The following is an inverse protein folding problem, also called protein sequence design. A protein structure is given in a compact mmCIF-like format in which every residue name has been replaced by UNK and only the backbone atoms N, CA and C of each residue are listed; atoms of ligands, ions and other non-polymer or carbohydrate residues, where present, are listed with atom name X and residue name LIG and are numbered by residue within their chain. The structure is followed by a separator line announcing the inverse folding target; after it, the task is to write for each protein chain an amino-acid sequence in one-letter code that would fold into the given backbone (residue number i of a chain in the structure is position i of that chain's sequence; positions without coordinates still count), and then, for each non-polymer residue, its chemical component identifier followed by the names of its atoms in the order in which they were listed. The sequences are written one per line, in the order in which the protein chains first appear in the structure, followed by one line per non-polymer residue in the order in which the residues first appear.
data_IF_406704978830
#
_entry.id   IF_406704978830
#
_cell.length_a   1.000
_cell.length_b   1.000
_cell.length_c   1.000
_cell.angle_alpha   90.00
_cell.angle_beta   90.00
_cell.angle_gamma   90.00
#
_symmetry.space_group_name_H-M   'P 1'
#
loop_
_entity.id
_entity.type
_entity.pdbx_description
1 polymer ?
#
# COMPACT_ATOMS: atom_id res chain seq x y z
N UNK A 1 -33.74 -2.92 -9.96
CA UNK A 1 -33.59 -3.18 -8.43
C UNK A 1 -34.29 -2.41 -8.01
N UNK A 2 -35.45 -2.52 -7.30
CA UNK A 2 -36.51 -1.20 -6.27
C UNK A 2 -36.06 -1.06 -5.20
N UNK A 3 -36.10 0.19 -5.14
CA UNK A 3 -36.04 1.09 -3.84
C UNK A 3 -36.83 0.24 -2.69
N UNK A 4 -35.64 0.20 -1.99
CA UNK A 4 -35.86 -0.85 -0.91
C UNK A 4 -36.24 0.53 0.98
N UNK A 5 -36.14 1.80 -0.03
CA UNK A 5 -36.19 2.86 1.24
C UNK A 5 -37.64 3.60 0.92
N UNK A 6 -38.49 3.21 1.83
CA UNK A 6 -39.39 4.38 2.05
C UNK A 6 -39.07 5.58 2.32
N UNK A 7 -39.90 6.08 1.24
CA UNK A 7 -39.82 7.95 1.65
C UNK A 7 -39.71 8.26 0.34
N UNK A 8 -40.36 9.37 -0.34
CA UNK A 8 -40.10 10.31 -1.85
C UNK A 8 -39.28 11.19 -2.13
N UNK A 9 -38.10 11.14 -0.88
CA UNK A 9 -37.39 12.79 -0.91
C UNK A 9 -36.26 12.01 -1.12
N UNK A 10 -35.64 12.72 -2.25
CA UNK A 10 -34.20 12.65 -2.96
C UNK A 10 -33.38 12.89 -1.78
N UNK A 11 -32.46 11.63 -1.46
CA UNK A 11 -31.29 11.87 -0.29
C UNK A 11 -30.48 12.88 -1.04
N UNK A 12 -30.32 14.21 0.09
CA UNK A 12 -29.12 14.94 0.24
C UNK A 12 -27.58 14.58 0.81
N UNK A 13 -26.67 14.67 0.08
CA UNK A 13 -25.09 14.86 0.24
C UNK A 13 -24.42 15.40 -0.09
N UNK A 14 -23.67 15.28 0.82
CA UNK A 14 -22.21 16.61 0.30
C UNK A 14 -20.68 15.96 0.65
N UNK A 15 -20.42 15.85 -0.97
CA UNK A 15 -18.95 15.30 -1.38
C UNK A 15 -17.88 16.50 -0.99
N UNK A 16 -17.28 16.39 -0.18
CA UNK A 16 -16.04 17.65 0.69
C UNK A 16 -14.58 16.84 -0.14
N UNK A 17 -14.27 17.55 -0.61
CA UNK A 17 -12.89 17.46 -1.68
C UNK A 17 -12.97 16.38 -2.92
N UNK A 18 -12.87 17.05 -3.85
CA UNK A 18 -12.82 16.24 -5.34
C UNK A 18 -11.61 15.77 -5.64
N UNK A 19 -11.07 14.75 -5.23
CA UNK A 19 -9.75 14.02 -5.46
C UNK A 19 -10.20 12.92 -6.09
N UNK A 20 -9.53 12.02 -6.20
CA UNK A 20 -9.81 11.02 -7.12
C UNK A 20 -10.90 9.62 -6.56
N UNK A 21 -10.72 10.28 -4.57
CA UNK A 21 -12.03 9.58 -4.08
C UNK A 21 -13.52 10.19 -4.34
N UNK A 22 -13.53 11.91 -4.23
CA UNK A 22 -14.87 12.50 -4.46
C UNK A 22 -14.89 12.39 -5.92
N UNK A 23 -14.48 12.40 -6.96
CA UNK A 23 -14.68 12.58 -7.96
C UNK A 23 -15.43 10.93 -8.36
N UNK A 24 -14.97 9.98 -8.14
CA UNK A 24 -15.61 8.40 -8.00
C UNK A 24 -17.16 8.51 -7.28
N UNK A 25 -16.82 8.86 -5.96
CA UNK A 25 -18.29 9.29 -5.42
C UNK A 25 -19.15 10.18 -5.68
N UNK A 26 -18.68 10.90 -6.40
CA UNK A 26 -20.09 11.95 -7.20
C UNK A 26 -20.77 11.42 -8.37
N UNK A 27 -19.53 10.47 -9.23
CA UNK A 27 -20.15 10.37 -10.15
C UNK A 27 -21.29 8.64 -9.82
N UNK A 28 -20.85 7.82 -8.72
CA UNK A 28 -21.69 6.77 -8.29
C UNK A 28 -22.90 7.73 -7.63
N UNK A 29 -22.86 8.48 -6.95
CA UNK A 29 -23.87 8.68 -6.20
C UNK A 29 -25.01 10.08 -7.01
N UNK A 30 -24.42 10.25 -8.42
CA UNK A 30 -25.80 10.75 -8.94
C UNK A 30 -26.21 9.77 -9.69
N UNK A 31 -25.51 8.69 -10.16
CA UNK A 31 -26.12 7.21 -10.88
C UNK A 31 -26.92 6.60 -10.19
N UNK A 32 -26.75 6.62 -8.50
CA UNK A 32 -27.56 6.09 -7.55
C UNK A 32 -28.98 7.09 -7.31
N UNK A 33 -28.83 7.89 -7.92
CA UNK A 33 -30.26 9.04 -7.52
C UNK A 33 -29.92 9.96 -6.26
N UNK A 34 -28.90 10.23 -6.06
CA UNK A 34 -28.66 11.27 -5.05
C UNK A 34 -29.09 12.77 -5.42
N UNK A 35 -29.30 13.75 -4.80
CA UNK A 35 -28.82 15.06 -5.00
C UNK A 35 -27.79 15.53 -4.27
N UNK A 36 -26.38 15.47 -5.14
CA UNK A 36 -25.35 15.85 -4.68
C UNK A 36 -24.77 16.88 -4.88
N UNK A 37 -24.44 17.25 -3.94
CA UNK A 37 -23.52 18.45 -3.54
C UNK A 37 -22.33 18.46 -3.38
N UNK A 38 -21.33 19.44 -3.88
CA UNK A 38 -19.68 19.60 -3.84
C UNK A 38 -19.19 20.57 -3.15
N UNK A 39 -18.43 20.39 -2.26
CA UNK A 39 -17.15 21.40 -2.11
C UNK A 39 -16.05 20.97 -1.85
N UNK A 40 -14.77 21.97 -2.50
CA UNK A 40 -13.57 22.18 -3.14
C UNK A 40 -13.20 23.75 -2.43
N UNK A 41 -12.01 23.46 -1.70
CA UNK A 41 -11.43 24.70 -1.74
C UNK A 41 -10.50 24.87 -2.94
N UNK A 42 -9.89 23.95 -3.77
CA UNK A 42 -9.25 23.84 -5.09
C UNK A 42 -10.07 24.38 -6.27
N UNK A 43 -11.19 24.94 -6.03
CA UNK A 43 -12.29 25.92 -7.16
C UNK A 43 -12.03 25.17 -8.73
N UNK A 44 -11.20 23.91 -8.99
CA UNK A 44 -11.09 23.42 -9.98
C UNK A 44 -12.04 22.57 -11.17
N UNK A 45 -12.43 23.08 -12.62
CA UNK A 45 -13.57 22.82 -13.39
C UNK A 45 -12.92 21.10 -13.27
N UNK A 46 -13.55 20.40 -13.44
CA UNK A 46 -13.44 19.02 -13.12
C UNK A 46 -13.84 18.29 -14.35
N UNK A 47 -13.18 17.86 -15.10
CA UNK A 47 -13.59 17.56 -16.99
C UNK A 47 -13.78 16.21 -16.56
N UNK A 48 -13.71 15.11 -15.66
CA UNK A 48 -13.88 13.98 -15.40
C UNK A 48 -15.24 13.78 -14.16
N UNK A 49 -16.28 15.19 -14.24
CA UNK A 49 -17.40 15.56 -13.61
C UNK A 49 -18.68 15.64 -15.23
N UNK A 50 -17.99 16.13 -16.11
CA UNK A 50 -18.46 16.36 -17.34
C UNK A 50 -19.66 15.15 -17.58
N UNK A 51 -20.93 15.81 -17.52
CA UNK A 51 -21.97 14.50 -17.92
C UNK A 51 -22.86 13.95 -16.75
N UNK A 52 -22.12 14.63 -15.24
CA UNK A 52 -23.01 14.22 -14.09
C UNK A 52 -23.55 15.26 -13.36
N UNK A 53 -24.56 14.78 -12.73
CA UNK A 53 -25.49 15.84 -12.21
C UNK A 53 -24.72 16.53 -10.10
N UNK A 54 -24.61 17.36 -10.74
CA UNK A 54 -24.14 17.85 -9.05
C UNK A 54 -23.99 19.24 -8.70
N UNK A 55 -24.32 19.66 -7.62
CA UNK A 55 -24.17 21.51 -7.21
C UNK A 55 -23.00 22.19 -6.56
N UNK A 56 -21.91 22.41 -6.90
CA UNK A 56 -20.89 23.26 -6.04
C UNK A 56 -21.31 24.33 -5.24
N UNK A 57 -21.20 24.29 -4.31
CA UNK A 57 -21.28 25.36 -2.98
C UNK A 57 -20.55 25.59 -2.44
N UNK A 58 -20.48 27.04 -1.57
CA UNK A 58 -19.82 27.67 -1.63
C UNK A 58 -19.27 28.20 0.14
N UNK A 59 -18.67 28.65 1.14
CA UNK A 59 -18.68 28.36 2.26
C UNK A 59 -19.46 28.77 3.05
N UNK A 60 -20.16 29.34 2.53
CA UNK A 60 -21.16 30.51 3.24
C UNK A 60 -22.23 29.60 3.01
N UNK A 61 -22.74 28.42 2.40
CA UNK A 61 -23.79 27.72 2.34
C UNK A 61 -24.36 26.38 2.61
N UNK A 62 -23.22 26.17 3.59
CA UNK A 62 -23.64 25.04 4.06
C UNK A 62 -24.76 24.34 5.22
N UNK A 63 -25.81 23.21 4.37
CA UNK A 63 -26.69 23.13 5.33
C UNK A 63 -26.51 21.31 5.92
N UNK A 64 -27.96 20.99 5.98
CA UNK A 64 -27.79 19.86 6.63
C UNK A 64 -28.22 19.01 5.08
N UNK A 65 -27.17 17.67 5.27
CA UNK A 65 -27.39 16.61 4.81
C UNK A 65 -27.69 15.30 5.03
N UNK A 66 -27.69 13.99 4.21
CA UNK A 66 -28.24 12.67 4.89
C UNK A 66 -26.90 12.23 5.24
N UNK A 67 -25.55 12.54 4.57
CA UNK A 67 -24.64 12.37 5.28
C UNK A 67 -23.52 13.18 4.67
N UNK A 68 -22.42 13.60 5.01
CA UNK A 68 -21.11 14.21 3.78
C UNK A 68 -19.79 13.43 3.51
N UNK A 69 -19.56 13.18 2.67
CA UNK A 69 -18.46 12.32 2.44
C UNK A 69 -17.18 13.10 2.30
N UNK A 70 -16.45 12.72 3.08
CA UNK A 70 -14.85 13.52 3.48
C UNK A 70 -14.04 12.50 2.81
N UNK A 71 -13.34 13.42 1.57
CA UNK A 71 -12.00 13.02 0.94
C UNK A 71 -10.92 12.18 2.30
N UNK A 72 -10.79 11.35 2.14
CA UNK A 72 -9.34 11.00 3.13
C UNK A 72 -8.38 12.40 3.47
N UNK A 73 -7.91 12.54 2.58
CA UNK A 73 -6.70 13.70 2.77
C UNK A 73 -7.04 15.30 3.32
N UNK A 74 -8.45 14.90 3.64
CA UNK A 74 -9.05 16.28 4.55
C UNK A 74 -8.58 15.89 5.98
N UNK A 75 -7.78 16.42 6.77
CA UNK A 75 -7.58 16.38 8.36
C UNK A 75 -9.22 16.66 8.95
N UNK A 76 -9.25 15.79 10.26
CA UNK A 76 -10.57 16.33 11.00
C UNK A 76 -10.69 17.49 11.64
N UNK A 77 -8.99 17.87 11.71
CA UNK A 77 -9.19 19.25 12.08
C UNK A 77 -9.72 20.55 11.43
N UNK A 78 -9.54 20.05 10.40
CA UNK A 78 -10.14 21.05 9.07
C UNK A 78 -11.36 22.05 9.63
N UNK A 79 -11.51 23.51 9.54
CA UNK A 79 -12.33 23.99 9.98
C UNK A 79 -13.97 23.95 9.50
N UNK A 80 -13.83 23.44 8.11
CA UNK A 80 -15.24 22.93 7.44
C UNK A 80 -15.72 21.93 7.93
N UNK A 81 -14.55 20.42 8.13
CA UNK A 81 -15.40 19.92 8.79
C UNK A 81 -15.63 19.86 10.20
N UNK A 82 -15.30 20.95 10.66
CA UNK A 82 -15.76 21.33 12.24
C UNK A 82 -17.23 22.18 12.22
N UNK A 83 -17.57 22.69 11.19
CA UNK A 83 -18.73 23.30 10.84
C UNK A 83 -19.81 22.13 10.39
N UNK A 84 -19.25 21.37 9.91
CA UNK A 84 -20.04 20.54 9.25
C UNK A 84 -20.68 19.21 9.92
N UNK A 85 -20.03 18.82 10.76
CA UNK A 85 -19.68 17.70 11.61
C UNK A 85 -20.99 18.26 13.16
N UNK A 86 -21.23 19.30 12.94
CA UNK A 86 -22.14 20.26 14.33
C UNK A 86 -23.86 19.24 14.06
N UNK A 87 -24.16 19.82 12.98
CA UNK A 87 -25.25 18.95 11.75
C UNK A 87 -25.58 18.07 11.35
N UNK A 88 -24.51 17.35 10.87
CA UNK A 88 -24.04 16.01 9.75
C UNK A 88 -22.85 14.81 10.16
N UNK A 89 -23.23 13.95 9.93
CA UNK A 89 -22.76 12.63 9.61
C UNK A 89 -21.24 13.01 8.70
N UNK A 90 -20.07 12.68 9.62
CA UNK A 90 -19.09 12.61 8.42
C UNK A 90 -18.44 11.47 8.06
N UNK A 91 -18.63 10.71 6.99
CA UNK A 91 -18.42 9.37 6.72
C UNK A 91 -17.13 9.52 5.55
N UNK A 92 -16.35 8.45 5.09
CA UNK A 92 -15.46 7.96 4.60
C UNK A 92 -16.14 7.26 3.03
N UNK A 93 -15.55 7.16 1.53
CA UNK A 93 -16.26 6.41 1.02
C UNK A 93 -16.79 4.89 0.65
N UNK A 94 -15.70 4.27 2.01
CA UNK A 94 -15.65 2.61 2.90
C UNK A 94 -17.06 2.64 3.21
N UNK A 95 -16.90 3.81 4.35
CA UNK A 95 -18.56 3.13 4.72
C UNK A 95 -19.61 3.59 4.15
N UNK A 96 -19.68 4.76 2.96
CA UNK A 96 -20.42 4.98 2.07
C UNK A 96 -20.53 3.69 1.10
N UNK A 97 -20.02 2.82 0.54
CA UNK A 97 -19.70 1.83 0.14
C UNK A 97 -20.35 0.51 0.97
N UNK A 98 -19.70 0.18 2.22
CA UNK A 98 -20.66 -0.30 3.10
C UNK A 98 -21.71 -0.38 2.86
N UNK A 99 -22.73 0.74 3.44
CA UNK A 99 -24.16 0.69 3.27
C UNK A 99 -25.02 0.96 2.03
N UNK A 100 -24.23 1.61 0.49
CA UNK A 100 -25.25 1.48 -0.64
C UNK A 100 -24.79 0.04 -1.53
N UNK A 101 -23.45 -0.55 -0.77
CA UNK A 101 -23.38 -2.00 -1.69
C UNK A 101 -23.19 -3.38 -0.53
N UNK A 102 -23.79 -3.47 0.29
CA UNK A 102 -23.77 -4.31 1.45
C UNK A 102 -23.17 -5.81 0.61
N UNK A 103 -23.84 -6.31 -0.36
CA UNK A 103 -23.50 -7.58 -0.78
C UNK A 103 -22.71 -7.44 -1.84
N UNK A 104 -21.82 -6.49 -2.27
CA UNK A 104 -20.46 -7.31 -2.72
C UNK A 104 -19.58 -7.41 -1.66
N UNK A 105 -18.99 -8.55 -2.90
CA UNK A 105 -17.92 -9.44 -2.02
C UNK A 105 -16.39 -8.47 -1.78
N UNK A 106 -15.93 -8.43 -0.43
CA UNK A 106 -15.10 -7.29 -0.07
C UNK A 106 -13.71 -8.10 0.45
N UNK A 107 -12.86 -8.01 -0.17
CA UNK A 107 -11.11 -8.49 0.65
C UNK A 107 -10.77 -7.05 1.59
N UNK A 108 -10.51 -6.69 2.85
CA UNK A 108 -9.89 -5.41 3.05
C UNK A 108 -8.77 -5.63 3.78
N UNK A 109 -7.93 -4.85 3.28
CA UNK A 109 -6.50 -4.78 3.81
C UNK A 109 -5.69 -3.36 4.49
N UNK A 110 -5.32 -3.22 5.71
CA UNK A 110 -4.22 -2.63 5.76
C UNK A 110 -3.39 -2.47 6.91
N UNK A 111 -2.46 -1.71 7.24
CA UNK A 111 -1.44 -1.44 8.03
C UNK A 111 -0.17 -0.53 7.39
N UNK A 112 0.78 -0.27 7.75
CA UNK A 112 1.63 1.25 7.56
C UNK A 112 2.32 0.48 6.23
N UNK A 113 3.22 -0.74 5.97
CA UNK A 113 2.88 -0.64 5.39
C UNK A 113 2.73 -2.09 4.61
N UNK A 114 3.10 -2.92 2.97
CA UNK A 114 2.79 -3.94 2.61
C UNK A 114 1.70 -4.00 1.52
N UNK A 115 0.70 -2.62 1.92
CA UNK A 115 -0.74 -2.63 1.94
C UNK A 115 -1.06 -3.26 -0.21
N UNK A 116 -0.46 -1.92 -0.34
CA UNK A 116 -0.61 -2.50 -2.19
C UNK A 116 0.17 -3.45 -2.80
N UNK A 117 0.96 -4.12 -1.97
CA UNK A 117 1.54 -5.32 -2.66
C UNK A 117 0.85 -6.35 -2.13
N UNK A 118 0.62 -6.70 -1.06
CA UNK A 118 -0.65 -7.66 -0.55
C UNK A 118 -2.24 -7.18 -1.20
N UNK A 119 -2.55 -6.00 -1.63
CA UNK A 119 -3.72 -5.65 -2.03
C UNK A 119 -3.78 -6.14 -3.94
N UNK A 120 -2.24 -6.37 -4.61
CA UNK A 120 -2.34 -6.54 -5.87
C UNK A 120 -1.87 -7.94 -5.93
N UNK A 121 -1.58 -8.76 -5.08
CA UNK A 121 -1.05 -10.04 -4.77
C UNK A 121 -2.54 -10.66 -4.78
N UNK A 122 -3.40 -10.26 -3.83
CA UNK A 122 -4.54 -10.80 -3.79
C UNK A 122 -5.31 -10.64 -5.04
N UNK A 123 -5.67 -9.54 -5.71
CA UNK A 123 -6.25 -9.58 -6.85
C UNK A 123 -5.91 -10.61 -7.99
N UNK A 124 -4.41 -10.47 -7.85
CA UNK A 124 -3.87 -11.42 -9.35
C UNK A 124 -4.48 -12.78 -8.74
N UNK A 125 -4.00 -13.50 -7.79
CA UNK A 125 -4.68 -14.88 -7.06
C UNK A 125 -6.24 -15.07 -7.96
N UNK A 126 -6.88 -14.19 -7.31
CA UNK A 126 -8.57 -14.02 -7.52
C UNK A 126 -8.88 -14.21 -9.39
N UNK A 127 -7.95 -13.04 -9.76
CA UNK A 127 -8.26 -13.07 -11.46
C UNK A 127 -7.85 -14.66 -11.79
N UNK A 128 -6.51 -15.06 -11.60
CA UNK A 128 -6.24 -16.17 -12.22
C UNK A 128 -6.69 -17.45 -12.00
N UNK A 129 -7.50 -17.39 -10.60
CA UNK A 129 -8.33 -18.33 -10.23
C UNK A 129 -9.86 -18.38 -11.17
N UNK A 130 -9.63 -17.75 -12.14
CA UNK A 130 -11.62 -16.92 -12.65
C UNK A 130 -12.21 -16.34 -11.75
N UNK A 131 -11.89 -15.81 -11.06
CA UNK A 131 -12.87 -15.27 -10.13
C UNK A 131 -12.51 -13.08 -10.63
N UNK A 132 -12.98 -13.07 -11.14
CA UNK A 132 -13.04 -11.30 -11.34
C UNK A 132 -12.95 -10.68 -10.14
N UNK A 133 -11.61 -9.57 -10.09
CA UNK A 133 -11.05 -9.12 -8.62
C UNK A 133 -10.97 -7.54 -9.43
N UNK A 134 -11.00 -6.56 -8.44
CA UNK A 134 -10.52 -5.32 -8.16
C UNK A 134 -10.11 -4.58 -7.67
N UNK A 135 -8.64 -4.20 -7.27
CA UNK A 135 -7.94 -3.74 -6.82
C UNK A 135 -8.30 -2.10 -6.43
N UNK A 136 -9.25 -1.63 -5.41
CA UNK A 136 -9.42 -0.08 -5.11
C UNK A 136 -8.97 0.30 -3.28
N UNK A 137 -9.61 1.22 -3.48
CA UNK A 137 -9.30 2.32 -2.36
C UNK A 137 -8.58 3.09 -2.15
N UNK A 138 -7.27 3.37 -1.41
CA UNK A 138 -6.19 4.04 -1.21
C UNK A 138 -5.25 3.37 -2.93
N UNK A 139 -5.33 2.92 -3.49
CA UNK A 139 -5.34 2.24 -5.05
C UNK A 139 -6.05 2.11 -6.22
N UNK A 140 -5.69 2.26 -7.50
CA UNK A 140 -6.35 2.79 -8.59
C UNK A 140 -7.55 3.98 -8.44
N UNK A 141 -9.09 3.15 -8.60
CA UNK A 141 -9.88 4.28 -8.86
C UNK A 141 -10.59 4.32 -7.63
N UNK A 142 -11.18 5.38 -7.08
CA UNK A 142 -12.11 5.25 -5.85
C UNK A 142 -13.05 4.30 -6.31
N UNK A 143 -13.62 3.51 -4.73
CA UNK A 143 -14.66 2.68 -4.53
C UNK A 143 -15.73 2.64 -4.83
N UNK A 144 -16.52 3.65 -4.98
CA UNK A 144 -17.92 3.60 -5.09
C UNK A 144 -18.11 3.54 -6.53
N UNK A 145 -17.20 4.17 -7.30
CA UNK A 145 -17.37 3.86 -9.37
C UNK A 145 -17.14 3.00 -9.34
N UNK A 146 -16.35 2.22 -8.89
CA UNK A 146 -15.83 1.09 -9.15
C UNK A 146 -16.96 -0.25 -8.73
N UNK A 147 -17.69 -0.27 -7.46
CA UNK A 147 -18.50 -1.13 -7.36
C UNK A 147 -20.16 -0.59 -7.61
N UNK A 148 -19.96 0.40 -8.39
CA UNK A 148 -21.65 0.76 -9.05
C UNK A 148 -21.40 -0.15 -10.60
N UNK A 149 -20.17 0.18 -11.36
CA UNK A 149 -19.93 -0.36 -12.50
C UNK A 149 -19.26 -2.03 -12.71
N UNK A 150 -18.54 -2.16 -11.79
CA UNK A 150 -18.10 -3.41 -11.84
C UNK A 150 -18.75 -4.31 -10.78
N UNK A 151 -18.52 -6.07 -11.35
CA UNK A 151 -19.52 -7.31 -10.38
C UNK A 151 -18.09 -7.95 -10.21
N UNK A 152 -18.03 -8.48 -9.14
CA UNK A 152 -16.71 -9.44 -8.32
C UNK A 152 -16.35 -9.20 -7.30
N UNK A 153 -14.90 -9.47 -6.84
CA UNK A 153 -14.14 -9.53 -5.88
C UNK A 153 -13.35 -8.03 -5.57
N UNK A 154 -13.89 -7.07 -4.55
CA UNK A 154 -13.69 -5.90 -4.63
C UNK A 154 -12.73 -5.89 -3.11
N UNK A 155 -11.43 -6.04 -3.47
CA UNK A 155 -9.97 -6.11 -2.91
C UNK A 155 -9.54 -4.61 -2.29
N UNK A 156 -9.81 -4.38 -0.97
CA UNK A 156 -10.07 -2.98 -0.79
C UNK A 156 -8.63 -2.73 0.22
N UNK A 157 -7.57 -1.88 -0.92
CA UNK A 157 -6.68 -1.22 0.07
C UNK A 157 -7.20 -0.07 0.90
N UNK A 158 -7.01 0.02 2.20
CA UNK A 158 -7.30 0.94 3.10
C UNK A 158 -6.35 1.44 3.90
N UNK A 159 -6.06 3.00 3.63
CA UNK A 159 -5.37 4.20 4.24
C UNK A 159 -5.99 3.99 5.87
N UNK A 160 -5.24 4.89 6.61
CA UNK A 160 -5.90 5.31 8.50
C UNK A 160 -6.83 6.07 7.98
N UNK A 161 -6.56 6.81 7.13
CA UNK A 161 -7.87 8.21 7.16
C UNK A 161 -9.14 7.74 6.60
N UNK A 162 -9.15 6.93 5.67
CA UNK A 162 -10.52 5.96 4.92
C UNK A 162 -10.98 5.08 6.54
N UNK A 163 -10.45 4.72 7.24
CA UNK A 163 -10.82 3.99 8.40
C UNK A 163 -11.16 4.65 9.87
N UNK A 164 -10.46 5.91 9.84
CA UNK A 164 -10.79 6.86 10.56
C UNK A 164 -12.52 6.80 10.17
N UNK A 165 -13.12 7.41 9.38
CA UNK A 165 -14.03 8.12 9.27
C UNK A 165 -15.57 6.95 9.13
N UNK A 166 -14.92 5.81 9.06
CA UNK A 166 -15.91 4.49 9.29
C UNK A 166 -16.39 4.36 10.78
N UNK A 167 -18.20 3.55 10.44
CA UNK A 167 -19.01 3.40 11.93
C UNK A 167 -19.46 1.79 11.76
N UNK A 168 -20.28 1.81 10.36
CA UNK A 168 -20.65 0.43 10.30
C UNK A 168 -19.69 -0.80 9.34
N UNK A 169 -18.34 -0.39 8.91
CA UNK A 169 -17.86 -0.87 7.73
C UNK A 169 -17.61 -2.67 8.94
N UNK A 170 -17.72 -3.58 7.84
CA UNK A 170 -17.72 -4.95 7.98
C UNK A 170 -17.27 -5.76 6.90
N UNK A 171 -16.14 -5.63 6.73
CA UNK A 171 -15.65 -6.62 5.50
C UNK A 171 -15.37 -8.47 6.54
N UNK A 172 -15.74 -9.35 5.38
CA UNK A 172 -15.99 -10.58 6.36
C UNK A 172 -14.51 -11.28 6.37
N UNK A 173 -13.89 -10.84 5.32
CA UNK A 173 -12.12 -11.30 5.43
C UNK A 173 -11.63 -10.07 5.20
N UNK A 174 -10.43 -10.04 6.32
CA UNK A 174 -9.97 -8.68 6.69
C UNK A 174 -8.57 -8.96 6.69
N UNK A 175 -7.82 -8.02 6.46
CA UNK A 175 -6.33 -7.84 7.29
C UNK A 175 -5.58 -6.85 8.05
N UNK A 176 -4.72 -6.78 9.21
CA UNK A 176 -3.98 -6.04 9.35
C UNK A 176 -2.10 -6.05 9.55
N UNK A 177 -1.81 -5.83 8.51
CA UNK A 177 -0.18 -6.12 7.76
C UNK A 177 0.63 -5.62 9.11
N UNK A 178 0.72 -4.72 9.14
CA UNK A 178 1.71 -4.15 10.84
C UNK A 178 1.26 -2.66 10.94
N UNK A 179 1.74 -2.24 12.09
CA UNK A 179 1.32 -0.72 12.83
C UNK A 179 2.74 -0.71 13.11
N UNK A 180 3.06 0.22 12.72
CA UNK A 180 4.45 1.47 13.08
C UNK A 180 4.40 3.11 12.72
N UNK A 181 4.33 3.94 13.76
CA UNK A 181 4.60 5.25 13.78
C UNK A 181 4.41 6.08 12.32
N UNK A 182 3.30 6.62 12.05
CA UNK A 182 3.31 7.20 11.00
C UNK A 182 1.95 8.35 11.10
N UNK A 183 2.08 9.25 10.40
CA UNK A 183 1.04 10.41 9.82
C UNK A 183 0.19 10.85 11.20
N UNK A 184 1.36 11.05 11.98
CA UNK A 184 0.96 11.71 13.52
C UNK A 184 0.26 12.86 12.70
N UNK A 185 1.00 13.69 12.36
CA UNK A 185 0.55 15.23 11.54
C UNK A 185 -0.81 15.27 11.12
N UNK A 186 -1.76 14.16 10.93
CA UNK A 186 -3.10 14.25 10.41
C UNK A 186 -4.04 13.42 11.57
N UNK A 187 -3.33 12.93 12.17
CA UNK A 187 -4.12 11.54 13.60
C UNK A 187 -4.00 12.41 14.67
N UNK A 188 -3.13 13.41 14.57
CA UNK A 188 -2.58 14.15 16.21
C UNK A 188 -2.04 13.55 16.91
N UNK A 189 -2.17 12.08 16.86
CA UNK A 189 -1.66 10.89 17.99
C UNK A 189 -1.29 9.58 17.34
N UNK A 190 -0.58 8.79 18.07
CA UNK A 190 0.10 7.40 17.45
C UNK A 190 -1.45 6.71 17.82
N UNK A 191 -2.00 6.88 19.18
CA UNK A 191 -2.94 5.89 19.19
C UNK A 191 -4.21 6.14 18.28
N UNK A 192 -4.22 7.61 18.08
CA UNK A 192 -5.87 7.36 17.04
C UNK A 192 -5.52 6.73 15.72
N UNK A 193 -4.12 6.72 15.35
CA UNK A 193 -3.91 6.22 14.18
C UNK A 193 -3.31 4.63 14.48
N UNK A 194 -3.46 3.90 15.72
CA UNK A 194 -3.49 2.82 15.76
C UNK A 194 -5.35 2.29 15.97
N UNK A 195 -5.87 2.97 16.65
CA UNK A 195 -7.15 3.19 16.92
C UNK A 195 -8.36 2.98 15.33
N UNK A 196 -7.61 3.64 14.90
CA UNK A 196 -8.42 4.12 12.95
C UNK A 196 -7.61 3.02 12.70
N UNK A 197 -6.70 2.22 12.64
CA UNK A 197 -6.71 0.84 11.52
C UNK A 197 -7.18 -0.25 12.42
N UNK A 198 -7.29 -0.41 13.89
CA UNK A 198 -8.31 -1.39 14.21
C UNK A 198 -9.47 -1.38 13.93
N UNK A 199 -10.28 -0.12 13.55
CA UNK A 199 -11.72 -0.20 12.68
C UNK A 199 -11.92 -1.12 11.90
N UNK A 200 -10.89 -1.72 11.04
CA UNK A 200 -11.01 -2.58 9.98
C UNK A 200 -11.62 -3.77 10.59
N UNK A 201 -11.71 -4.36 11.33
CA UNK A 201 -11.99 -5.59 12.28
C UNK A 201 -12.81 -5.85 13.72
N UNK A 202 -13.33 -3.85 13.60
CA UNK A 202 -14.23 -3.52 14.92
C UNK A 202 -15.48 -4.14 14.88
N UNK A 203 -15.87 -4.08 14.02
CA UNK A 203 -17.83 -4.74 13.30
C UNK A 203 -17.81 -6.31 12.87
N UNK A 204 -16.11 -6.62 12.97
CA UNK A 204 -16.17 -8.29 12.60
C UNK A 204 -17.10 -9.11 13.88
N UNK A 205 -17.29 -10.29 13.84
CA UNK A 205 -17.76 -11.17 14.55
C UNK A 205 -17.55 -12.76 14.27
N UNK A 206 -17.75 -13.72 15.47
CA UNK A 206 -17.36 -14.78 14.81
C UNK A 206 -17.60 -15.80 13.89
N UNK A 207 -17.98 -15.42 12.44
CA UNK A 207 -18.87 -15.63 10.86
C UNK A 207 -17.47 -15.17 10.06
N UNK A 208 -16.54 -14.13 10.74
CA UNK A 208 -15.75 -13.63 9.84
C UNK A 208 -14.35 -13.87 9.79
N UNK A 209 -13.27 -13.45 8.81
CA UNK A 209 -11.72 -13.96 9.08
C UNK A 209 -10.75 -12.67 9.79
N UNK A 210 -10.23 -12.00 10.27
CA UNK A 210 -9.14 -11.38 10.03
C UNK A 210 -7.83 -12.31 10.37
N UNK A 211 -6.40 -11.48 9.06
CA UNK A 211 -5.10 -12.13 8.94
C UNK A 211 -4.46 -10.99 9.90
N UNK A 212 -3.55 -11.22 10.57
CA UNK A 212 -2.84 -10.63 11.23
C UNK A 212 -1.23 -10.72 11.48
N UNK A 213 0.06 -9.94 11.54
CA UNK A 213 1.30 -10.41 11.52
C UNK A 213 1.10 -10.88 12.85
N UNK A 214 2.00 -11.68 13.32
CA UNK A 214 2.42 -12.83 14.81
C UNK A 214 3.61 -11.83 15.27
N UNK A 215 4.57 -10.74 14.31
CA UNK A 215 5.49 -10.08 15.02
C UNK A 215 5.08 -8.44 14.67
N UNK A 216 3.69 -8.40 14.62
CA UNK A 216 3.19 -6.98 14.91
C UNK A 216 2.90 -6.95 16.30
N UNK A 217 3.57 -6.60 16.99
CA UNK A 217 3.23 -6.01 18.77
C UNK A 217 2.13 -5.35 19.17
N UNK A 218 1.95 -4.32 18.74
CA UNK A 218 0.45 -3.66 17.97
C UNK A 218 -0.88 -4.77 18.05
N UNK A 219 -0.89 -4.94 16.88
CA UNK A 219 -1.81 -6.12 16.36
C UNK A 219 -2.30 -7.44 17.73
N UNK A 220 -1.32 -7.51 18.29
CA UNK A 220 -1.01 -8.92 19.41
C UNK A 220 -1.33 -8.25 20.47
N UNK A 221 -1.48 -7.11 21.23
CA UNK A 221 -1.54 -6.88 21.96
C UNK A 221 -3.38 -6.57 21.93
N UNK A 222 -3.48 -5.61 20.97
CA UNK A 222 -5.21 -6.07 20.48
C UNK A 222 -6.35 -7.53 20.36
N UNK A 223 -5.31 -8.62 20.15
CA UNK A 223 -6.00 -9.07 19.47
C UNK A 223 -6.61 -10.19 20.27
N UNK A 224 -7.36 -9.85 21.37
CA UNK A 224 -7.93 -10.50 22.35
C UNK A 224 -9.29 -9.54 22.25
N UNK A 225 -9.40 -8.33 21.27
CA UNK A 225 -10.51 -7.07 21.37
C UNK A 225 -11.30 -7.44 20.08
N UNK A 226 -10.53 -8.65 19.37
CA UNK A 226 -11.24 -8.88 17.93
C UNK A 226 -12.37 -10.49 18.05
N UNK A 227 -13.13 -10.24 17.34
CA UNK A 227 -14.36 -10.91 17.35
C UNK A 227 -14.21 -12.13 16.51
N UNK A 228 -13.31 -11.90 15.50
CA UNK A 228 -13.10 -12.64 14.05
C UNK A 228 -12.58 -13.76 14.25
N UNK A 229 -12.47 -14.62 13.45
CA UNK A 229 -11.41 -15.70 13.39
C UNK A 229 -10.38 -15.56 13.20
N UNK A 230 -9.27 -15.41 13.94
CA UNK A 230 -7.72 -15.31 13.92
C UNK A 230 -7.13 -16.30 12.95
N UNK A 231 -6.00 -15.75 12.10
CA UNK A 231 -5.15 -16.26 11.30
C UNK A 231 -3.90 -15.45 11.13
N UNK A 232 -3.27 -16.27 10.99
CA UNK A 232 -1.31 -15.57 11.29
C UNK A 232 -0.54 -15.66 10.20
N UNK A 233 0.32 -14.92 10.51
CA UNK A 233 1.69 -15.14 8.91
C UNK A 233 2.56 -14.57 9.95
N UNK A 234 3.79 -15.42 9.65
CA UNK A 234 4.85 -15.23 10.54
C UNK A 234 6.45 -15.64 9.68
N UNK A 235 7.24 -14.46 9.73
CA UNK A 235 8.48 -14.85 9.07
C UNK A 235 9.94 -15.15 10.09
N UNK A 236 9.41 -15.18 11.14
CA UNK A 236 10.47 -15.72 12.31
C UNK A 236 9.87 -16.77 13.57
N UNK A 237 8.64 -16.96 13.52
CA UNK A 237 8.35 -17.78 14.67
C UNK A 237 7.07 -18.92 13.84
N UNK A 238 6.92 -20.27 14.60
CA UNK A 238 5.84 -20.85 14.19
C UNK A 238 4.42 -20.25 14.45
N UNK A 239 3.61 -20.29 14.08
CA UNK A 239 1.86 -19.65 14.02
C UNK A 239 1.10 -21.40 14.33
N UNK A 240 0.59 -20.89 15.09
CA UNK A 240 -1.32 -22.39 15.55
C UNK A 240 -1.88 -22.33 14.44
N UNK A 241 -2.25 -21.25 14.00
CA UNK A 241 -3.46 -21.07 12.92
C UNK A 241 -3.19 -20.06 12.43
N UNK A 242 -2.38 -20.56 10.50
CA UNK A 242 -1.98 -19.88 9.48
C UNK A 242 -0.40 -20.13 9.21
N UNK A 243 -0.21 -19.27 8.86
CA UNK A 243 1.50 -19.43 7.80
C UNK A 243 2.68 -18.83 8.33
N UNK A 244 3.65 -19.61 8.32
CA UNK A 244 5.07 -19.14 8.99
C UNK A 244 6.11 -19.70 7.52
N UNK A 245 7.29 -19.21 7.77
CA UNK A 245 8.48 -19.18 6.91
C UNK A 245 9.39 -20.18 7.45
N UNK A 246 9.52 -21.37 7.36
CA UNK A 246 10.87 -22.23 7.90
C UNK A 246 11.37 -22.33 7.00
N UNK A 247 13.09 -21.44 6.86
CA UNK A 247 14.20 -21.65 6.10
C UNK A 247 13.73 -21.16 4.40
N UNK A 248 13.53 -21.67 3.55
CA UNK A 248 13.10 -21.10 2.07
C UNK A 248 11.57 -21.75 2.40
N UNK A 249 11.01 -22.06 3.10
CA UNK A 249 9.32 -22.87 2.83
C UNK A 249 8.42 -22.16 3.64
N UNK A 250 7.56 -21.77 3.09
CA UNK A 250 5.94 -21.38 3.42
C UNK A 250 5.60 -23.00 3.97
N UNK A 251 4.97 -22.33 5.02
CA UNK A 251 4.48 -23.40 6.24
C UNK A 251 2.95 -23.32 6.16
N UNK A 252 1.99 -24.21 6.02
CA UNK A 252 0.60 -23.95 6.55
C UNK A 252 0.70 -24.72 7.95
N UNK A 253 0.06 -24.10 8.97
CA UNK A 253 -0.31 -24.56 10.52
C UNK A 253 -2.01 -24.11 10.60
N UNK A 254 -3.08 -25.41 11.06
CA UNK A 254 -4.09 -25.27 11.15
C UNK A 254 -4.98 -25.68 12.24
N UNK A 255 -4.33 -25.30 12.93
CA UNK A 255 -4.49 -25.70 14.54
C UNK A 255 -4.41 -27.38 14.70
N UNK A 256 -3.22 -27.89 15.19
CA UNK A 256 -2.79 -29.36 15.34
C UNK A 256 -1.45 -29.03 15.08
N UNK A 257 -1.07 -30.53 15.33
CA UNK A 257 0.66 -31.14 14.90
C UNK A 257 0.63 -31.02 13.56
N UNK A 258 -0.10 -30.72 12.50
CA UNK A 258 0.18 -31.23 11.18
C UNK A 258 0.65 -29.84 10.96
N UNK A 259 1.98 -30.06 9.96
CA UNK A 259 2.31 -28.62 9.25
C UNK A 259 2.43 -29.35 7.61
N UNK A 260 2.13 -28.30 6.88
CA UNK A 260 2.08 -28.77 5.82
C UNK A 260 3.03 -27.96 4.98
N UNK A 261 4.45 -27.96 3.99
CA UNK A 261 5.24 -27.27 3.54
C UNK A 261 4.47 -26.99 1.72
N UNK A 262 4.03 -25.79 1.21
CA UNK A 262 3.34 -25.70 0.39
C UNK A 262 3.83 -24.82 -0.38
N UNK A 263 5.20 -23.91 -0.19
CA UNK A 263 5.75 -22.89 -1.39
C UNK A 263 7.12 -22.88 -1.14
N UNK A 264 8.22 -23.14 -1.82
CA UNK A 264 9.24 -22.84 -1.79
C UNK A 264 9.13 -20.95 -2.14
N UNK A 265 9.89 -19.83 -1.56
CA UNK A 265 10.49 -18.57 -1.97
C UNK A 265 11.42 -18.29 -2.98
N UNK A 266 12.23 -19.29 -3.47
CA UNK A 266 13.21 -19.69 -4.29
C UNK A 266 12.02 -19.46 -5.69
N UNK A 267 11.21 -19.94 -5.84
CA UNK A 267 10.05 -19.83 -6.91
C UNK A 267 9.35 -18.53 -7.17
N UNK A 268 9.50 -17.74 -6.27
CA UNK A 268 8.51 -16.39 -6.35
C UNK A 268 9.46 -15.25 -6.79
N UNK A 269 8.95 -14.47 -7.87
CA UNK A 269 9.44 -13.20 -8.41
C UNK A 269 9.71 -12.51 -7.75
N UNK A 270 8.88 -12.05 -6.60
CA UNK A 270 9.46 -10.98 -5.44
C UNK A 270 10.45 -11.62 -4.12
N UNK A 271 11.58 -10.30 -3.72
CA UNK A 271 12.27 -11.28 -3.07
C UNK A 271 12.24 -10.48 -1.50
N UNK A 272 12.89 -10.92 -0.35
CA UNK A 272 13.34 -10.51 0.41
C UNK A 272 11.62 -10.78 2.00
N UNK A 273 12.16 -10.81 3.08
CA UNK A 273 11.16 -11.39 4.07
C UNK A 273 9.86 -10.68 4.04
N UNK A 274 9.94 -9.50 3.92
CA UNK A 274 8.63 -8.56 4.20
C UNK A 274 8.20 -8.58 2.74
N UNK A 275 8.57 -9.05 1.72
CA UNK A 275 7.63 -9.85 0.42
C UNK A 275 6.88 -10.64 0.77
N UNK A 276 7.96 -11.98 1.39
CA UNK A 276 7.22 -13.14 1.92
C UNK A 276 6.09 -13.24 2.89
N UNK A 277 6.14 -12.02 3.67
CA UNK A 277 5.11 -11.73 4.83
C UNK A 277 3.76 -11.45 3.66
N UNK A 278 3.99 -10.29 2.77
CA UNK A 278 2.84 -9.65 2.07
C UNK A 278 2.55 -11.29 1.31
N UNK A 279 3.31 -11.94 0.63
CA UNK A 279 3.26 -13.55 -0.16
C UNK A 279 1.94 -14.10 0.90
N UNK A 280 1.96 -13.99 2.07
CA UNK A 280 1.66 -15.58 3.04
C UNK A 280 0.49 -14.48 3.54
N UNK A 281 0.22 -13.62 3.89
CA UNK A 281 -0.84 -13.02 3.85
C UNK A 281 -2.04 -12.85 2.74
N UNK A 282 -1.39 -12.73 1.36
CA UNK A 282 -2.32 -12.46 0.20
C UNK A 282 -2.88 -14.27 -0.18
N UNK A 283 -1.87 -15.18 0.54
CA UNK A 283 -2.35 -16.89 0.19
C UNK A 283 -3.86 -17.38 1.70
N UNK A 284 -3.56 -16.62 2.91
CA UNK A 284 -4.18 -17.00 3.71
C UNK A 284 -5.30 -15.76 3.17
N UNK A 285 -5.53 -14.38 2.61
CA UNK A 285 -6.30 -13.60 2.55
C UNK A 285 -7.76 -14.65 1.40
N UNK A 286 -6.83 -15.03 0.15
CA UNK A 286 -7.51 -15.97 -0.76
C UNK A 286 -8.02 -17.60 -0.35
N UNK A 287 -7.33 -17.79 0.52
CA UNK A 287 -7.71 -19.31 1.12
C UNK A 287 -8.77 -18.88 1.56
N UNK A 288 -8.70 -18.04 2.80
CA UNK A 288 -9.91 -17.81 3.24
C UNK A 288 -11.84 -17.46 2.64
N UNK A 289 -11.41 -16.91 1.57
CA UNK A 289 -12.02 -16.41 0.56
C UNK A 289 -13.27 -17.99 0.24
N UNK A 290 -11.95 -19.04 0.04
CA UNK A 290 -12.90 -20.37 -0.19
C UNK A 290 -11.46 -21.04 -1.69
N UNK A 291 -10.59 -20.17 -2.03
CA UNK A 291 -10.12 -20.78 -3.39
C UNK A 291 -9.02 -21.96 -2.74
N UNK A 292 -8.70 -22.77 -3.81
CA UNK A 292 -8.34 -24.00 -3.28
C UNK A 292 -6.87 -23.57 -3.61
N UNK A 293 -6.04 -24.55 -2.08
CA UNK A 293 -4.11 -24.07 -2.25
C UNK A 293 -3.73 -24.39 -3.16
N UNK A 294 -3.75 -25.39 -3.72
CA UNK A 294 -2.92 -25.64 -5.05
C UNK A 294 -3.08 -24.44 -6.20
N UNK A 295 -4.45 -24.12 -6.42
CA UNK A 295 -4.86 -23.22 -7.50
C UNK A 295 -4.01 -21.69 -6.71
N UNK A 296 -3.87 -21.12 -5.75
CA UNK A 296 -3.58 -20.23 -5.01
C UNK A 296 -2.34 -20.02 -5.04
N UNK A 297 -1.56 -21.57 -4.65
CA UNK A 297 0.28 -21.42 -5.13
C UNK A 297 0.61 -21.27 -6.62
N UNK A 298 -0.23 -22.05 -7.60
CA UNK A 298 0.12 -21.81 -9.14
C UNK A 298 -0.06 -20.38 -9.38
N UNK A 299 -1.02 -19.69 -8.69
CA UNK A 299 -1.38 -18.08 -9.33
C UNK A 299 0.06 -17.28 -8.75
N UNK A 300 0.22 -17.39 -7.59
CA UNK A 300 0.93 -16.58 -6.85
C UNK A 300 2.60 -16.45 -7.33
N UNK A 301 3.10 -17.43 -8.09
CA UNK A 301 4.15 -17.86 -8.37
C UNK A 301 4.24 -17.11 -9.91
N UNK A 302 3.13 -16.89 -10.43
CA UNK A 302 3.10 -15.72 -11.86
C UNK A 302 2.88 -14.14 -11.59
N UNK A 303 3.19 -14.05 -10.47
CA UNK A 303 2.84 -12.83 -10.20
C UNK A 303 4.25 -12.27 -10.27
N UNK A 304 4.61 -10.74 -10.48
CA UNK A 304 5.35 -10.51 -10.58
C UNK A 304 6.01 -9.53 -10.10
N UNK A 305 6.60 -8.48 -9.08
CA UNK A 305 6.80 -7.33 -8.48
C UNK A 305 6.24 -6.38 -9.13
N UNK A 306 5.69 -5.55 -8.20
CA UNK A 306 5.31 -4.45 -8.77
C UNK A 306 6.06 -3.29 -9.11
N UNK A 307 5.76 -2.37 -10.06
CA UNK A 307 6.71 -1.48 -10.79
C UNK A 307 7.32 -0.25 -9.55
N UNK A 308 8.52 -0.54 -9.46
CA UNK A 308 9.45 0.61 -8.82
C UNK A 308 9.30 0.13 -7.13
N UNK A 309 9.35 -1.45 -6.77
CA UNK A 309 9.07 -1.65 -5.53
C UNK A 309 10.22 -3.18 -5.73
N UNK A 310 11.35 -3.40 -5.27
CA UNK A 310 12.24 -4.23 -5.31
C UNK A 310 12.05 -4.69 -7.12
N UNK A 311 11.60 -4.41 -7.84
CA UNK A 311 11.38 -4.39 -9.10
C UNK A 311 12.49 -5.08 -9.48
N UNK A 312 12.54 -6.54 -9.98
CA UNK A 312 14.08 -6.90 -10.95
C UNK A 312 13.97 -6.70 -12.34
N UNK A 313 14.94 -6.04 -12.82
CA UNK A 313 14.86 -5.37 -14.49
C UNK A 313 15.53 -6.35 -15.27
N UNK A 314 17.04 -6.53 -15.36
CA UNK A 314 17.92 -7.67 -15.87
C UNK A 314 19.01 -8.36 -14.96
N UNK A 315 19.76 -8.94 -15.07
CA UNK A 315 21.16 -9.58 -14.75
C UNK A 315 22.09 -8.98 -16.38
N UNK A 316 22.91 -8.28 -15.88
CA UNK A 316 24.09 -8.23 -16.97
C UNK A 316 25.64 -7.98 -16.23
N UNK A 317 26.20 -9.12 -17.06
CA UNK A 317 27.52 -9.48 -17.06
C UNK A 317 27.66 -10.42 -15.26
N UNK A 318 26.59 -10.66 -14.39
CA UNK A 318 26.33 -11.42 -13.64
C UNK A 318 25.86 -10.55 -12.61
N UNK A 319 25.79 -9.88 -12.85
CA UNK A 319 25.43 -8.25 -11.73
C UNK A 319 23.98 -8.26 -11.69
N UNK A 320 22.78 -8.41 -10.90
CA UNK A 320 21.47 -8.45 -10.99
C UNK A 320 20.75 -6.38 -10.67
N UNK A 321 20.27 -6.22 -11.32
CA UNK A 321 19.69 -4.63 -11.18
C UNK A 321 18.04 -4.56 -10.59
N UNK A 322 17.70 -4.05 -10.06
CA UNK A 322 16.60 -3.87 -9.18
C UNK A 322 15.92 -2.41 -8.84
N UNK A 323 15.10 -2.37 -9.27
CA UNK A 323 14.44 -0.85 -9.14
C UNK A 323 13.59 -0.75 -7.82
N UNK A 324 13.86 -0.13 -6.82
CA UNK A 324 13.27 0.30 -5.72
C UNK A 324 13.05 2.14 -5.81
N UNK A 325 12.35 2.53 -6.68
CA UNK A 325 12.55 4.35 -6.75
C UNK A 325 11.47 4.46 -5.90
N UNK A 326 10.09 3.32 -5.49
CA UNK A 326 9.45 4.10 -4.80
C UNK A 326 9.60 3.66 -2.92
N UNK A 327 11.50 3.57 -2.91
CA UNK A 327 11.89 3.42 -1.59
C UNK A 327 12.16 5.39 -1.47
N UNK A 328 11.27 5.94 -0.72
CA UNK A 328 11.18 7.57 -0.93
C UNK A 328 11.39 7.59 0.39
N UNK A 329 11.52 6.92 1.97
CA UNK A 329 11.71 6.75 3.26
C UNK A 329 12.71 5.73 3.77
N UNK A 330 13.65 6.52 5.05
CA UNK A 330 14.68 5.41 5.25
C UNK A 330 13.85 3.94 5.73
N UNK A 331 12.58 3.86 6.44
CA UNK A 331 12.51 2.58 6.68
C UNK A 331 12.27 1.62 5.44
N UNK A 332 11.55 1.67 4.54
CA UNK A 332 11.28 1.53 3.01
C UNK A 332 12.88 0.91 1.96
N UNK A 333 13.59 2.15 2.46
CA UNK A 333 15.00 1.44 1.97
C UNK A 333 16.03 0.79 2.76
N UNK A 334 15.96 0.59 3.67
CA UNK A 334 16.53 -0.52 4.92
C UNK A 334 15.74 -1.90 4.72
N UNK A 335 14.24 -1.75 4.28
CA UNK A 335 13.70 -3.44 4.31
C UNK A 335 14.72 -3.85 2.77
N UNK A 336 14.50 -2.53 2.01
CA UNK A 336 15.14 -3.04 0.29
C UNK A 336 16.49 -3.53 0.47
N UNK A 337 17.43 -2.96 0.96
CA UNK A 337 18.73 -3.13 1.48
C UNK A 337 18.77 -4.95 2.26
N UNK A 338 18.09 -4.97 3.24
CA UNK A 338 17.69 -5.77 4.09
C UNK A 338 17.33 -7.11 3.71
N UNK A 339 16.85 -7.17 2.19
CA UNK A 339 16.17 -8.20 1.28
C UNK A 339 17.36 -9.26 0.29
N UNK A 340 18.75 -8.30 0.69
CA UNK A 340 19.97 -9.07 -0.03
C UNK A 340 20.93 -9.82 0.86
N UNK A 341 21.58 -10.55 1.15
CA UNK A 341 22.62 -11.33 1.55
C UNK A 341 23.71 -11.14 0.55
N UNK A 342 23.82 -10.55 -0.18
CA UNK A 342 24.84 -10.66 -1.20
C UNK A 342 25.25 -9.04 -1.43
N UNK A 343 26.57 -8.23 -1.89
CA UNK A 343 26.97 -7.65 -2.34
C UNK A 343 25.87 -6.82 -2.75
N UNK A 344 26.17 -5.00 -2.18
CA UNK A 344 24.91 -4.21 -2.39
C UNK A 344 25.86 -2.86 -3.48
N UNK A 345 25.55 -2.59 -4.46
CA UNK A 345 26.36 -1.60 -4.71
C UNK A 345 24.51 -0.34 -5.21
N UNK A 346 24.13 0.60 -4.09
CA UNK A 346 23.28 1.49 -3.74
C UNK A 346 23.00 2.49 -4.66
N UNK A 347 22.01 2.98 -5.39
CA UNK A 347 21.99 4.42 -6.14
C UNK A 347 21.28 5.14 -5.28
N UNK A 348 21.92 6.22 -4.64
CA UNK A 348 20.91 7.07 -3.26
C UNK A 348 20.63 8.25 -3.13
N UNK A 349 19.64 8.80 -2.46
CA UNK A 349 19.19 10.21 -2.36
C UNK A 349 18.71 10.90 -3.44
N UNK A 350 18.15 12.31 -3.20
CA UNK A 350 16.83 13.20 -3.85
C UNK A 350 16.25 14.13 -3.12
N UNK A 351 15.51 14.59 -3.46
CA UNK A 351 14.69 16.08 -2.45
C UNK A 351 15.20 15.28 -0.81
N UNK A 352 15.38 16.74 -0.30
CA UNK A 352 15.30 16.45 1.37
C UNK A 352 14.50 16.65 1.74
N UNK A 353 13.98 15.92 2.72
CA UNK A 353 12.71 16.14 3.83
C UNK A 353 13.09 16.44 5.21
N UNK A 354 14.51 17.18 5.38
CA UNK A 354 15.00 17.19 6.65
C UNK A 354 14.75 15.92 7.67
N UNK A 355 14.79 15.03 7.23
CA UNK A 355 14.78 13.88 7.38
C UNK A 355 16.35 12.94 7.99
N UNK A 356 16.44 12.34 8.92
CA UNK A 356 17.60 11.43 9.62
C UNK A 356 18.35 10.13 8.43
N UNK A 357 19.17 10.08 8.01
CA UNK A 357 19.46 8.74 7.09
C UNK A 357 20.74 7.76 8.27
N UNK A 358 20.54 7.98 9.43
CA UNK A 358 21.60 7.47 10.22
C UNK A 358 21.32 5.88 9.86
N UNK A 359 19.89 5.53 10.09
CA UNK A 359 19.45 4.08 9.90
C UNK A 359 19.74 3.40 8.36
N UNK A 360 19.28 3.98 7.53
CA UNK A 360 19.66 3.34 6.42
C UNK A 360 21.47 3.57 5.51
N UNK A 361 22.16 4.15 6.55
CA UNK A 361 23.47 4.37 6.05
C UNK A 361 24.64 2.76 6.84
N UNK A 362 23.44 2.64 8.03
CA UNK A 362 24.26 1.23 9.58
C UNK A 362 23.29 0.13 8.77
N UNK A 363 22.33 0.03 8.25
CA UNK A 363 21.70 -1.10 7.48
C UNK A 363 22.61 -1.15 6.16
N UNK A 364 23.04 -0.33 5.27
CA UNK A 364 23.97 -0.65 4.16
C UNK A 364 25.35 -1.23 4.39
N UNK A 365 25.97 -0.44 5.72
CA UNK A 365 27.02 -0.89 5.95
C UNK A 365 27.28 -2.72 6.61
N UNK A 366 26.37 -3.41 6.54
CA UNK A 366 26.33 -4.98 6.70
C UNK A 366 26.47 -5.40 5.19
N UNK A 367 26.31 -5.21 4.46
CA UNK A 367 26.50 -5.87 2.95
C UNK A 367 26.92 -5.07 1.75
N UNK A 368 26.88 -3.62 2.01
CA UNK A 368 27.21 -2.43 1.17
C UNK A 368 28.33 -2.52 0.37
N UNK A 369 28.42 -2.37 -0.37
CA UNK A 369 30.21 -2.55 -1.60
C UNK A 369 30.29 -1.36 -1.67
N UNK A 370 29.55 -0.12 -2.42
CA UNK A 370 29.57 0.95 -2.63
C UNK A 370 28.00 2.04 -3.00
N UNK A 371 27.88 2.95 -2.02
CA UNK A 371 27.22 4.08 -2.47
C UNK A 371 26.84 4.91 -3.24
N UNK A 372 26.34 5.26 -4.11
CA UNK A 372 26.20 6.03 -5.36
C UNK A 372 25.49 7.32 -5.34
N UNK A 373 25.77 8.25 -4.86
CA UNK A 373 24.87 9.49 -4.25
C UNK A 373 24.57 10.40 -5.49
N UNK A 374 23.29 10.51 -5.35
CA UNK A 374 22.87 11.78 -6.59
C UNK A 374 21.57 12.93 -5.52
N UNK A 375 21.39 13.52 -6.12
CA UNK A 375 20.29 14.65 -5.89
C UNK A 375 20.40 15.83 -4.77
N UNK A 376 19.50 16.56 -4.40
CA UNK A 376 19.62 17.53 -3.13
C UNK A 376 20.30 16.61 -1.76
N UNK A 377 20.24 15.53 -1.61
CA UNK A 377 20.89 15.02 -0.13
C UNK A 377 22.26 14.73 0.07
N UNK A 378 22.84 14.46 -1.04
CA UNK A 378 24.20 13.97 -1.39
C UNK A 378 25.46 14.68 -0.32
N UNK A 379 25.40 15.48 0.01
CA UNK A 379 26.24 16.28 1.34
C UNK A 379 25.91 15.89 2.64
N UNK A 380 24.99 15.31 3.02
CA UNK A 380 24.12 14.44 4.00
C UNK A 380 24.65 13.08 3.89
N UNK A 381 24.40 12.58 3.38
CA UNK A 381 24.42 11.22 2.90
C UNK A 381 26.33 11.16 2.52
N UNK A 382 26.75 11.70 1.97
CA UNK A 382 28.38 11.52 1.99
C UNK A 382 28.84 11.64 3.27
N UNK A 383 28.62 12.92 4.38
CA UNK A 383 29.19 13.10 5.70
C UNK A 383 28.42 11.76 6.76
N UNK A 384 27.51 11.11 6.39
CA UNK A 384 27.19 9.56 6.67
C UNK A 384 28.24 8.60 6.52
N UNK A 385 28.74 8.47 5.25
CA UNK A 385 29.08 7.60 4.59
C UNK A 385 30.92 8.06 4.95
N UNK A 386 31.33 9.03 5.22
CA UNK A 386 32.72 9.53 5.85
C UNK A 386 32.50 9.18 7.70
N UNK A 387 31.79 8.98 8.27
CA UNK A 387 31.17 8.81 9.90
C UNK A 387 31.62 7.33 9.93
N UNK A 388 30.88 6.44 8.74
CA UNK A 388 30.34 5.43 9.23
C UNK A 388 31.59 4.61 8.04
N UNK A 389 32.22 4.85 7.41
CA UNK A 389 33.81 4.44 6.87
C UNK A 389 33.12 3.85 5.37
N UNK A 390 31.67 3.86 4.92
CA UNK A 390 31.37 3.67 3.61
C UNK A 390 32.07 3.82 2.28
N UNK A 391 32.26 3.24 1.57
CA UNK A 391 32.66 3.80 0.27
C UNK A 391 31.14 4.48 -0.39
N UNK A 392 32.05 5.79 -1.29
CA UNK A 392 30.82 6.65 -1.82
C UNK A 392 31.84 7.24 -2.74
N UNK A 393 30.73 7.22 -3.85
CA UNK A 393 31.02 7.99 -4.93
C UNK A 393 29.76 9.29 -5.37
N UNK A 394 30.09 10.69 -5.05
CA UNK A 394 28.83 11.78 -5.69
C UNK A 394 28.85 11.55 -7.46
N UNK A 395 27.57 11.69 -7.81
CA UNK A 395 27.02 11.49 -9.28
C UNK A 395 26.23 13.36 -9.64
N UNK A 396 26.04 13.34 -11.10
CA UNK A 396 25.42 14.28 -11.13
C UNK A 396 24.21 14.01 -11.42
N UNK A 397 23.59 12.80 -12.24
CA UNK A 397 22.85 12.53 -12.74
C UNK A 397 22.44 10.48 -12.83
N UNK A 398 21.09 10.26 -12.48
CA UNK A 398 21.27 8.72 -12.95
C UNK A 398 21.88 7.88 -14.04
N UNK A 399 22.39 8.59 -15.08
CA UNK A 399 23.14 7.79 -16.42
C UNK A 399 24.51 7.46 -15.58
N UNK A 400 24.97 8.68 -15.04
CA UNK A 400 26.52 8.33 -14.37
C UNK A 400 26.42 7.68 -13.04
N UNK A 401 25.49 7.75 -12.83
CA UNK A 401 24.79 6.59 -11.91
C UNK A 401 24.96 5.21 -11.55
N UNK A 402 24.50 4.98 -12.73
CA UNK A 402 24.60 3.76 -13.44
C UNK A 402 25.14 2.90 -13.91
N UNK A 403 26.15 3.65 -14.76
CA UNK A 403 27.49 3.75 -15.48
C UNK A 403 28.49 3.49 -14.28
N UNK A 404 28.50 4.40 -12.93
CA UNK A 404 29.69 4.15 -12.20
C UNK A 404 29.21 2.76 -11.10
N UNK A 405 28.06 2.37 -10.90
CA UNK A 405 27.33 1.62 -10.19
C UNK A 405 27.87 -0.23 -11.18
N UNK A 406 27.35 0.20 -12.57
CA UNK A 406 27.60 -1.40 -13.52
C UNK A 406 29.24 -1.40 -13.17
N UNK A 407 29.94 0.06 -13.82
CA UNK A 407 31.67 -0.32 -13.60
C UNK A 407 32.72 -0.88 -12.38
N UNK A 408 31.92 -0.80 -11.74
CA UNK A 408 32.38 -1.25 -9.81
C UNK A 408 31.74 -2.15 -9.96
N UNK A 409 30.50 -3.03 -10.03
CA UNK A 409 29.89 -3.94 -9.76
C UNK A 409 31.14 -5.51 -10.19
N UNK A 410 30.74 -6.40 -10.24
CA UNK A 410 31.40 -7.49 -10.06
C UNK A 410 29.92 -9.09 -9.79
N UNK A 411 30.50 -9.91 -10.89
CA UNK A 411 29.78 -10.93 -10.74
C UNK A 411 29.17 -11.14 -9.04
N UNK A 412 27.60 -11.36 -9.23
CA UNK A 412 27.14 -11.77 -7.81
C UNK A 412 26.87 -10.56 -7.41
N UNK A 413 26.77 -9.78 -7.79
CA UNK A 413 26.63 -8.10 -6.98
C UNK A 413 25.14 -8.02 -7.55
N UNK A 414 24.73 -7.15 -6.55
CA UNK A 414 22.91 -6.28 -6.86
C UNK A 414 23.28 -4.56 -6.95
N UNK A 415 22.66 -4.46 -7.95
CA UNK A 415 22.85 -2.53 -8.17
C UNK A 415 21.34 -2.60 -7.65
N UNK A 416 21.16 -1.88 -6.75
CA UNK A 416 19.62 -1.51 -6.45
C UNK A 416 19.76 0.04 -6.52
N UNK A 417 18.55 0.53 -6.91
CA UNK A 417 17.86 1.99 -7.07
C UNK A 417 17.13 1.96 -5.68
N UNK A 418 17.58 2.42 -4.63
CA UNK A 418 16.80 2.59 -3.48
C UNK A 418 17.02 3.70 -2.04
N UNK A 419 16.58 4.59 -3.25
CA UNK A 419 17.34 6.28 -2.63
C UNK A 419 17.25 6.63 -1.38
N UNK A 420 16.42 6.23 -0.52
CA UNK A 420 15.59 6.62 0.15
C UNK A 420 15.35 7.60 0.51
N UNK A 421 14.71 8.81 -0.51
CA UNK A 421 14.76 10.33 -0.64
C UNK A 421 13.65 10.29 -1.45
N UNK A 422 12.73 11.42 -1.53
CA UNK A 422 11.84 11.82 -2.49
C UNK A 422 12.78 12.02 -3.98
N UNK A 423 12.28 11.89 -5.00
CA UNK A 423 12.39 12.51 -6.20
C UNK A 423 12.13 13.80 -6.77
N UNK A 424 11.75 14.97 -5.89
CA UNK A 424 10.80 15.98 -6.42
C UNK A 424 12.20 17.00 -6.85
N UNK A 425 13.24 17.01 -6.02
CA UNK A 425 14.67 17.79 -6.78
C UNK A 425 15.23 17.42 -7.90
N UNK A 426 14.66 16.24 -8.84
CA UNK A 426 15.38 15.98 -10.04
C UNK A 426 14.38 15.77 -11.16
N UNK A 427 12.87 14.79 -10.71
CA UNK A 427 12.18 13.90 -11.70
C UNK A 427 10.75 14.62 -10.87
N UNK A 428 9.61 14.42 -11.81
CA UNK A 428 8.09 14.58 -11.11
C UNK A 428 7.66 13.76 -10.22
N UNK A 429 8.09 12.62 -10.24
CA UNK A 429 7.51 11.48 -9.42
C UNK A 429 9.13 10.57 -9.37
N UNK A 430 8.40 9.43 -8.47
CA UNK A 430 8.99 8.07 -8.05
C UNK A 430 8.73 7.02 -9.36
N UNK A 431 7.84 7.43 -9.92
CA UNK A 431 7.57 6.76 -11.17
C UNK A 431 8.76 7.16 -12.43
N UNK A 432 8.94 8.67 -12.36
CA UNK A 432 9.68 9.01 -13.93
C UNK A 432 11.15 8.48 -13.41
N UNK A 433 11.67 8.97 -12.12
CA UNK A 433 12.28 8.28 -11.55
C UNK A 433 13.08 6.74 -12.20
N UNK A 434 12.19 5.88 -11.37
CA UNK A 434 12.60 4.61 -11.96
C UNK A 434 12.14 3.87 -12.71
N UNK A 435 11.32 4.74 -14.03
CA UNK A 435 11.27 4.03 -15.43
C UNK A 435 13.06 5.07 -16.18
N UNK A 436 13.16 5.93 -16.07
CA UNK A 436 14.28 6.34 -16.33
C UNK A 436 15.66 5.39 -16.29
N UNK A 437 15.74 4.57 -14.67
CA UNK A 437 16.54 3.77 -14.27
C UNK A 437 16.37 2.84 -14.96
N UNK A 438 15.25 1.62 -15.40
CA UNK A 438 14.91 0.62 -16.15
C UNK A 438 15.45 0.85 -17.84
N UNK A 439 15.08 2.28 -18.22
CA UNK A 439 15.39 2.64 -19.28
C UNK A 439 16.87 2.38 -19.68
N UNK A 440 17.67 3.31 -18.76
CA UNK A 440 19.04 3.43 -18.90
C UNK A 440 20.06 1.79 -18.43
N UNK A 441 19.61 1.47 -17.71
CA UNK A 441 19.61 -0.05 -17.34
C UNK A 441 19.66 -1.28 -18.54
N UNK A 442 18.78 -0.98 -19.35
CA UNK A 442 18.47 -1.36 -20.42
C UNK A 442 19.41 -1.68 -21.18
N UNK A 443 19.93 -0.43 -21.81
CA UNK A 443 20.93 0.20 -22.54
C UNK A 443 22.40 -0.01 -22.70
N UNK A 444 22.28 -0.57 -21.80
CA UNK A 444 23.72 -1.30 -21.21
C UNK A 444 24.20 -2.27 -22.17
N UNK A 445 25.44 -2.02 -22.10
CA UNK A 445 25.83 -3.53 -23.13
C UNK A 445 26.87 -4.06 -22.23
N UNK A 446 27.22 -5.39 -22.31
CA UNK A 446 28.03 -6.46 -21.50
C UNK A 446 29.64 -5.90 -21.41
N UNK A 447 30.07 -6.07 -20.24
CA UNK A 447 31.55 -5.94 -20.27
C UNK A 447 32.46 -6.95 -21.40
N UNK A 448 33.25 -5.82 -21.99
CA UNK A 448 34.13 -7.05 -22.76
C UNK A 448 34.98 -7.45 -22.00
N UNK A 449 34.80 -8.43 -21.93
CA UNK A 449 36.35 -9.80 -21.02
C UNK A 449 37.39 -9.25 -21.38
#
# INVERSE_FOLDING_TARGET
MSNKFGGNTMKKVLVYGLGVTGISSVKALDKLGYEVYTYDKNKKNIKELEGYKYSPISDEKFGKYDFVLKSPGIKPTDDIVQILEKDNEIISDIEVSQRLFPDREKIAITGTNGKTSTTSMVAHILNECGKPAYAVGNIGEGVLWQMYEKKGVFVEELSSFQLHDTQAYKPHIGAILNIKEDHIDWHGSFDDYINSKLKLAANQDQGDYLVINHEDEISQKHIKEFKAQIYEFSSQNIVDRGLFLDGNKICLRNGGCVIEEILDVRDLSVIGRHNYENVMAAILLTYLYGLNLSEIIKAIKTFKSIAHRLEYVRTLSGIDFYNDSKGTNVDSSVKAIESFDRPILIIAGGYDKHIDYTDFVKAFRKNGKLMVIMGATKEKLKALCEKYDIKHILVKDMNEAINTAYSKGEKGDVVLLSPASASWDMYKSFEVRGDEFKELVNRLEEKCE
#
